data_IF_968116254037
#
_entry.id   IF_968116254037
#
_cell.length_a   1.000
_cell.length_b   1.000
_cell.length_c   1.000
_cell.angle_alpha   90.00
_cell.angle_beta   90.00
_cell.angle_gamma   90.00
#
_symmetry.space_group_name_H-M   'P 1'
#
loop_
_entity.id
_entity.type
_entity.pdbx_description
1 polymer ?
#
# COMPACT_ATOMS: atom_id res chain seq x y z
N UNK A 1 25.74 -6.49 2.88
CA UNK A 1 25.16 -5.30 3.49
C UNK A 1 24.30 -4.91 2.03
N UNK A 2 23.11 -4.69 2.12
CA UNK A 2 22.29 -4.66 0.84
C UNK A 2 22.01 -2.77 0.84
N UNK A 3 21.95 -2.09 -0.58
CA UNK A 3 21.23 -0.34 -0.45
C UNK A 3 19.57 -0.55 0.38
N UNK A 4 19.56 0.10 1.10
CA UNK A 4 18.22 0.57 1.44
C UNK A 4 17.63 0.75 0.43
N UNK A 5 16.46 0.40 0.01
CA UNK A 5 15.43 0.75 -0.69
C UNK A 5 14.71 1.99 -0.65
N UNK A 6 15.14 3.10 -1.81
CA UNK A 6 14.76 3.94 -1.95
C UNK A 6 13.69 4.27 -3.19
N UNK A 7 12.75 5.12 -2.77
CA UNK A 7 11.84 6.09 -4.10
C UNK A 7 11.97 7.22 -3.89
N UNK A 8 12.41 7.61 -5.53
CA UNK A 8 12.44 9.42 -5.38
C UNK A 8 11.07 9.78 -4.83
N UNK A 9 11.19 10.79 -4.19
CA UNK A 9 10.45 12.07 -3.53
C UNK A 9 9.57 12.41 -4.95
N UNK A 10 7.92 12.72 -4.04
CA UNK A 10 6.73 13.37 -5.43
C UNK A 10 7.53 13.74 -6.15
N UNK A 11 7.55 14.07 -7.16
CA UNK A 11 7.48 15.28 -8.32
C UNK A 11 6.50 16.63 -8.02
N UNK A 12 6.70 17.72 -8.30
CA UNK A 12 6.07 19.54 -8.00
C UNK A 12 4.62 18.81 -8.13
N UNK A 13 3.55 18.86 -7.82
CA UNK A 13 1.99 18.97 -7.73
C UNK A 13 1.41 17.70 -7.51
N UNK A 14 1.93 16.61 -7.48
CA UNK A 14 1.58 15.38 -6.87
C UNK A 14 1.53 15.18 -5.38
N UNK A 15 0.14 15.35 -5.03
CA UNK A 15 -0.37 14.82 -3.53
C UNK A 15 0.15 13.54 -2.49
N UNK A 16 0.00 12.61 -3.58
CA UNK A 16 0.20 11.22 -3.17
C UNK A 16 1.45 11.23 -2.27
N UNK A 17 1.55 10.27 -1.44
CA UNK A 17 3.22 10.12 -0.56
C UNK A 17 3.20 8.37 -0.57
N UNK A 18 4.48 8.08 -0.86
CA UNK A 18 4.97 6.86 -0.76
C UNK A 18 6.40 6.50 -0.17
N UNK A 19 5.92 5.57 1.21
CA UNK A 19 7.30 5.72 2.06
C UNK A 19 7.36 4.49 1.97
N UNK A 20 9.03 4.35 1.84
CA UNK A 20 9.38 2.94 1.96
C UNK A 20 10.33 2.39 3.00
N UNK A 21 10.36 3.34 4.15
CA UNK A 21 11.49 3.86 5.25
C UNK A 21 11.20 2.47 6.37
N UNK A 22 10.33 1.85 5.99
CA UNK A 22 9.66 0.88 6.89
C UNK A 22 10.01 -0.80 6.33
N UNK A 23 10.45 -0.27 5.12
CA UNK A 23 10.70 -1.81 4.35
C UNK A 23 10.73 -2.99 5.08
N UNK A 24 10.00 -4.20 4.91
CA UNK A 24 9.31 -4.45 3.58
C UNK A 24 7.75 -3.98 3.93
N UNK A 25 7.21 -3.04 5.15
CA UNK A 25 6.56 -2.53 5.04
C UNK A 25 6.83 -1.38 4.32
N UNK A 26 5.76 -0.77 3.22
CA UNK A 26 5.35 0.44 2.59
C UNK A 26 4.06 0.94 2.94
N UNK A 27 4.14 2.28 2.92
CA UNK A 27 3.30 3.07 3.54
C UNK A 27 2.56 4.21 2.28
N UNK A 28 1.32 3.97 1.86
CA UNK A 28 0.85 4.81 0.45
C UNK A 28 -0.14 6.00 1.04
N UNK A 29 0.15 7.14 1.36
CA UNK A 29 -1.10 8.10 1.46
C UNK A 29 -1.53 8.65 0.09
N UNK A 30 -2.90 8.05 0.40
CA UNK A 30 -3.59 9.18 -0.53
C UNK A 30 -3.96 10.82 -0.67
N UNK A 31 -3.81 11.30 -1.98
CA UNK A 31 -4.25 12.76 -1.47
C UNK A 31 -5.73 12.73 -1.65
N UNK A 32 -6.22 14.06 -0.82
CA UNK A 32 -7.96 14.28 -1.08
C UNK A 32 -8.38 13.79 -2.49
N UNK A 33 -8.03 14.35 -3.47
CA UNK A 33 -8.29 13.85 -4.81
C UNK A 33 -7.17 13.29 -5.45
N UNK A 34 -7.38 12.21 -6.13
CA UNK A 34 -5.76 11.50 -6.65
C UNK A 34 -6.35 12.02 -8.26
N UNK A 35 -5.23 12.49 -8.76
CA UNK A 35 -5.14 12.67 -10.53
C UNK A 35 -4.02 11.53 -11.33
N UNK A 36 -4.05 12.26 -12.45
CA UNK A 36 -3.37 11.38 -13.25
C UNK A 36 -1.86 11.45 -12.79
N UNK A 37 -1.36 12.39 -12.74
CA UNK A 37 0.20 12.95 -12.28
C UNK A 37 0.52 11.87 -10.68
N UNK A 38 -0.71 11.84 -9.61
CA UNK A 38 -0.15 11.37 -8.66
C UNK A 38 0.01 9.42 -9.06
N UNK A 39 -1.06 9.16 -10.04
CA UNK A 39 -1.04 8.08 -10.22
C UNK A 39 -0.22 7.60 -11.22
N UNK A 40 0.54 7.95 -12.08
CA UNK A 40 2.10 7.89 -12.34
C UNK A 40 2.98 7.98 -11.91
N UNK A 41 2.83 8.40 -10.98
CA UNK A 41 3.99 9.10 -9.51
C UNK A 41 3.87 7.45 -9.14
N UNK A 42 2.67 6.55 -8.50
CA UNK A 42 2.50 5.97 -7.97
C UNK A 42 2.47 4.50 -8.58
N UNK A 43 2.67 4.34 -9.74
CA UNK A 43 2.89 3.44 -11.04
C UNK A 43 4.63 3.27 -10.97
N UNK A 44 5.59 4.38 -11.03
CA UNK A 44 6.87 4.41 -10.75
C UNK A 44 7.14 3.99 -9.51
N UNK A 45 6.70 4.11 -8.42
CA UNK A 45 6.66 3.54 -7.43
C UNK A 45 7.00 2.03 -6.94
N UNK A 46 5.02 1.33 -7.45
CA UNK A 46 5.52 0.40 -7.98
C UNK A 46 6.25 -0.45 -8.64
N UNK A 47 7.00 -0.24 -9.59
CA UNK A 47 8.14 -0.59 -10.05
C UNK A 47 9.20 -0.81 -9.76
N UNK A 48 9.65 0.22 -8.74
CA UNK A 48 10.78 -0.11 -7.89
C UNK A 48 10.60 -1.24 -6.84
N UNK A 49 9.33 -1.24 -6.10
CA UNK A 49 9.19 -2.38 -5.09
C UNK A 49 8.91 -3.74 -5.67
N UNK A 50 8.45 -3.92 -6.90
CA UNK A 50 8.55 -5.17 -7.74
C UNK A 50 10.02 -5.36 -8.08
N UNK A 51 11.12 -4.39 -7.86
CA UNK A 51 11.92 -4.86 -8.83
C UNK A 51 12.99 -5.64 -7.59
N UNK A 52 12.70 -4.88 -6.30
CA UNK A 52 12.98 -5.53 -5.03
C UNK A 52 13.04 -6.79 -4.83
N UNK A 53 14.37 -7.82 -4.36
CA UNK A 53 14.14 -9.12 -4.26
C UNK A 53 13.33 -9.70 -3.31
N UNK A 54 12.80 -8.82 -1.77
CA UNK A 54 12.12 -9.04 -0.91
C UNK A 54 10.82 -8.76 -1.74
N UNK A 55 9.73 -9.68 -0.53
CA UNK A 55 8.00 -9.53 -0.72
C UNK A 55 7.90 -8.44 -0.24
N UNK A 56 6.93 -7.99 -0.19
CA UNK A 56 6.22 -6.43 0.86
C UNK A 56 4.86 -6.41 1.21
N UNK A 57 4.69 -5.66 2.07
CA UNK A 57 3.02 -5.59 2.84
C UNK A 57 2.96 -4.15 2.71
N UNK A 58 1.63 -3.71 1.99
CA UNK A 58 1.07 -2.45 1.56
C UNK A 58 0.31 -1.74 2.77
N UNK A 59 0.09 -0.88 3.47
CA UNK A 59 -0.84 0.16 3.95
C UNK A 59 -1.00 1.15 2.72
N UNK A 60 -2.63 1.50 2.59
CA UNK A 60 -3.25 2.30 1.42
C UNK A 60 -3.81 3.26 2.08
N UNK A 61 -3.65 4.04 3.08
CA UNK A 61 -4.04 5.03 3.72
C UNK A 61 -5.14 6.17 2.79
N UNK A 62 -6.33 5.92 2.92
CA UNK A 62 -7.53 6.74 1.95
C UNK A 62 -8.20 7.76 2.73
N UNK A 63 -8.06 7.40 3.83
CA UNK A 63 -8.60 8.74 5.17
C UNK A 63 -8.31 10.13 4.84
N UNK A 64 -7.90 10.58 3.79
CA UNK A 64 -7.62 12.04 3.30
C UNK A 64 -8.53 12.10 1.98
N UNK A 65 -9.06 11.48 1.02
CA UNK A 65 -9.57 11.05 0.10
C UNK A 65 -11.07 12.01 0.55
N UNK A 66 -11.48 12.66 -0.70
CA UNK A 66 -13.03 13.48 -0.49
C UNK A 66 -14.03 13.24 -1.84
N UNK A 67 -12.96 13.05 -2.47
CA UNK A 67 -13.29 11.94 -3.76
C UNK A 67 -13.27 10.89 -4.68
N UNK A 68 -13.87 10.05 -4.74
CA UNK A 68 -13.12 9.09 -5.75
C UNK A 68 -12.60 8.97 -6.86
N UNK A 69 -11.70 8.75 -7.46
CA UNK A 69 -11.57 8.99 -9.00
C UNK A 69 -12.22 8.92 -9.62
N UNK A 70 -12.34 9.20 -10.87
CA UNK A 70 -13.31 9.11 -12.17
C UNK A 70 -13.36 8.14 -12.49
N UNK A 71 -14.45 7.70 -13.87
CA UNK A 71 -14.75 6.62 -14.61
C UNK A 71 -12.89 6.32 -15.52
N UNK A 72 -12.70 7.29 -16.31
CA UNK A 72 -11.15 7.29 -16.84
C UNK A 72 -9.98 6.87 -15.93
N UNK A 73 -9.99 8.10 -14.60
CA UNK A 73 -8.30 6.94 -13.82
C UNK A 73 -8.92 5.75 -13.27
N UNK A 74 -10.19 5.65 -12.79
CA UNK A 74 -10.44 3.95 -12.49
C UNK A 74 -10.10 3.14 -13.79
N UNK A 75 -10.19 3.36 -14.97
CA UNK A 75 -9.81 2.43 -15.81
C UNK A 75 -8.44 2.05 -15.86
N UNK A 76 -8.05 3.12 -15.85
CA UNK A 76 -6.17 3.39 -16.06
C UNK A 76 -5.97 2.76 -14.57
N UNK A 77 -6.46 2.58 -13.64
CA UNK A 77 -6.27 1.69 -12.14
C UNK A 77 -5.99 0.34 -12.53
N UNK A 78 -7.45 0.17 -13.35
CA UNK A 78 -7.65 -1.29 -13.48
C UNK A 78 -6.66 -2.14 -14.45
N UNK A 79 -6.28 -1.26 -16.14
CA UNK A 79 -5.51 -1.50 -16.45
C UNK A 79 -3.88 -1.76 -16.55
N UNK A 80 -3.80 -1.17 -15.75
CA UNK A 80 -2.30 -0.98 -14.98
C UNK A 80 -2.27 -2.50 -13.58
N UNK A 81 -2.85 -2.45 -13.15
CA UNK A 81 -3.25 -3.69 -12.03
C UNK A 81 -3.54 -4.36 -12.87
N UNK A 82 -4.41 -5.03 -13.59
CA UNK A 82 -4.34 -6.05 -14.67
C UNK A 82 -3.00 -6.72 -15.41
N UNK A 83 -2.33 -6.07 -15.69
CA UNK A 83 -0.84 -5.81 -16.62
C UNK A 83 -0.23 -6.32 -15.12
N UNK A 84 -0.58 -6.01 -14.47
CA UNK A 84 1.04 -6.44 -13.24
C UNK A 84 0.58 -7.52 -12.31
N UNK A 85 -0.77 -8.25 -12.46
CA UNK A 85 -1.65 -9.39 -11.74
C UNK A 85 -0.56 -10.34 -11.04
N UNK A 86 0.12 -10.96 -12.17
CA UNK A 86 1.84 -12.20 -12.06
C UNK A 86 2.31 -11.76 -10.92
N UNK A 87 2.89 -10.47 -11.38
CA UNK A 87 4.06 -9.60 -10.29
C UNK A 87 3.28 -9.56 -9.03
N UNK A 88 2.07 -8.95 -8.68
CA UNK A 88 1.19 -8.49 -7.71
C UNK A 88 1.24 -9.58 -6.67
N UNK A 89 0.69 -10.75 -7.36
CA UNK A 89 0.82 -12.20 -6.39
C UNK A 89 1.93 -12.76 -5.86
N UNK A 90 3.03 -12.46 -6.52
CA UNK A 90 4.22 -12.89 -6.65
C UNK A 90 4.94 -12.12 -5.39
N UNK A 91 4.50 -10.26 -5.30
CA UNK A 91 5.78 -9.74 -4.77
C UNK A 91 4.78 -8.68 -3.72
N UNK A 92 3.85 -8.79 -3.64
CA UNK A 92 2.92 -8.35 -2.21
C UNK A 92 2.41 -9.58 -1.14
N UNK A 93 2.33 -9.23 -0.29
CA UNK A 93 2.09 -10.25 1.12
C UNK A 93 0.69 -9.83 1.00
N UNK A 94 0.78 -8.72 1.32
CA UNK A 94 -1.17 -8.19 1.33
C UNK A 94 -0.85 -6.78 1.48
N UNK A 95 -1.98 -6.18 0.94
CA UNK A 95 -3.13 -4.70 1.39
C UNK A 95 -3.55 -4.97 2.55
N UNK A 96 -3.55 -3.93 3.80
CA UNK A 96 -4.26 -3.04 3.97
C UNK A 96 -4.66 -1.64 3.65
N UNK A 97 -5.79 -1.82 3.19
CA UNK A 97 -6.71 -0.51 3.22
C UNK A 97 -7.60 -0.10 3.93
N UNK A 98 -6.98 1.64 4.70
CA UNK A 98 -8.16 2.30 5.48
C UNK A 98 -8.67 2.71 5.06
N UNK A 99 -10.02 2.76 5.39
CA UNK A 99 -11.10 2.73 4.93
C UNK A 99 -12.05 3.71 6.55
N UNK A 100 -11.95 5.14 6.39
CA UNK A 100 -12.76 5.68 7.31
C UNK A 100 -14.00 6.53 7.08
N UNK A 101 -13.97 6.44 5.67
CA UNK A 101 -15.84 8.01 4.97
C UNK A 101 -16.48 6.83 4.07
N UNK A 102 -17.52 7.33 4.21
CA UNK A 102 -18.34 6.40 3.47
C UNK A 102 -18.04 6.55 2.07
N UNK A 103 -18.01 7.45 1.75
CA UNK A 103 -17.35 7.81 -0.08
C UNK A 103 -16.26 7.00 -0.31
N UNK A 104 -15.53 6.33 0.21
CA UNK A 104 -14.22 5.14 -0.33
C UNK A 104 -15.09 3.86 0.37
N UNK A 105 -16.04 4.31 1.17
CA UNK A 105 -16.39 2.60 1.51
C UNK A 105 -17.28 2.09 0.44
N UNK A 106 -17.68 3.27 0.21
CA UNK A 106 -18.82 3.04 -1.50
C UNK A 106 -18.12 2.30 -2.23
N UNK A 107 -16.58 3.16 -2.50
CA UNK A 107 -16.15 2.99 -4.19
C UNK A 107 -15.27 1.75 -3.79
N UNK A 108 -14.64 1.21 -2.53
CA UNK A 108 -14.20 -0.03 -2.11
C UNK A 108 -15.18 -0.96 -2.53
N UNK A 109 -16.38 -0.95 -1.77
CA UNK A 109 -17.24 -2.16 -1.86
C UNK A 109 -17.70 -2.42 -3.45
N UNK A 110 -17.48 -1.18 -4.75
CA UNK A 110 -17.61 -1.50 -5.81
C UNK A 110 -16.78 -2.07 -6.54
N UNK A 111 -15.30 -1.45 -5.99
CA UNK A 111 -13.88 -2.00 -6.68
C UNK A 111 -13.82 -3.69 -6.64
N UNK A 112 -13.84 -4.12 -5.38
CA UNK A 112 -14.16 -5.69 -5.09
C UNK A 112 -14.73 -6.40 -5.61
N UNK A 113 -15.92 -6.00 -6.08
CA UNK A 113 -17.08 -7.00 -6.59
C UNK A 113 -16.84 -7.18 -7.94
N UNK A 114 -15.88 -6.31 -9.02
CA UNK A 114 -15.23 -6.36 -9.89
C UNK A 114 -14.06 -7.53 -10.76
N UNK A 115 -13.55 -7.41 -9.54
CA UNK A 115 -12.24 -7.66 -9.50
C UNK A 115 -11.63 -8.74 -8.10
N UNK A 116 -11.03 -10.12 -8.54
CA UNK A 116 -10.20 -10.76 -7.36
C UNK A 116 -9.05 -10.35 -7.25
N UNK A 117 -8.89 -9.82 -5.83
CA UNK A 117 -7.13 -9.22 -5.88
C UNK A 117 -6.36 -10.11 -6.23
N UNK A 118 -5.02 -10.51 -6.61
CA UNK A 118 -4.16 -11.35 -6.97
C UNK A 118 -3.26 -11.71 -5.74
N UNK A 119 -3.26 -10.61 -4.64
CA UNK A 119 -2.88 -10.61 -3.40
C UNK A 119 -3.64 -10.62 -2.22
N UNK A 120 -3.58 -11.01 -0.82
CA UNK A 120 -4.82 -10.74 0.15
C UNK A 120 -4.85 -9.34 -0.05
N UNK A 121 -6.16 -8.56 -0.36
CA UNK A 121 -6.91 -7.47 0.63
C UNK A 121 -7.33 -7.22 1.53
N UNK A 122 -7.43 -6.41 2.92
CA UNK A 122 -8.39 -6.32 3.73
C UNK A 122 -8.77 -4.70 4.04
N UNK A 123 -9.79 -4.36 4.17
CA UNK A 123 -10.30 -3.56 4.89
C UNK A 123 -10.16 -2.95 6.38
N UNK A 124 -9.47 -2.10 6.82
CA UNK A 124 -9.37 -1.35 8.43
C UNK A 124 -9.60 -0.14 8.46
N UNK A 125 -10.36 -0.21 9.67
CA UNK A 125 -10.88 1.49 10.52
C UNK A 125 -9.54 2.38 10.82
N UNK A 126 -8.77 1.91 11.10
CA UNK A 126 -7.18 2.20 11.40
C UNK A 126 -6.07 1.95 11.08
N UNK A 127 -5.27 2.94 11.12
CA UNK A 127 -3.61 2.80 10.34
C UNK A 127 -3.06 1.78 11.08
N UNK A 128 -2.92 1.64 12.56
CA UNK A 128 -2.30 1.04 13.37
C UNK A 128 -3.31 -0.99 13.71
N UNK A 129 -4.53 -0.70 13.12
CA UNK A 129 -4.85 -2.45 12.77
C UNK A 129 -4.28 -2.91 11.54
N UNK A 130 -4.68 -1.70 10.62
CA UNK A 130 -3.70 -2.22 8.96
C UNK A 130 -2.33 -2.65 9.28
N UNK A 131 -1.44 -1.70 10.09
CA UNK A 131 -0.07 -2.14 10.32
C UNK A 131 0.01 -3.31 11.00
N UNK A 132 -0.68 -4.03 12.04
CA UNK A 132 -0.60 -4.99 12.70
C UNK A 132 -0.70 -6.26 12.06
N UNK A 133 -1.72 -6.41 10.28
CA UNK A 133 -2.12 -7.61 10.60
C UNK A 133 -0.74 -7.25 8.87
N UNK A 134 -0.43 -6.23 8.58
CA UNK A 134 0.66 -6.17 7.70
C UNK A 134 1.94 -6.47 8.15
N UNK A 135 2.51 -6.37 9.70
CA UNK A 135 3.52 -6.62 10.05
C UNK A 135 3.52 -8.09 10.66
N UNK A 136 2.47 -8.48 11.05
CA UNK A 136 1.92 -10.29 11.09
C UNK A 136 2.48 -11.01 9.56
N UNK A 137 1.66 -10.61 8.68
CA UNK A 137 2.46 -11.35 7.18
C UNK A 137 3.32 -11.38 6.61
N UNK A 138 4.40 -9.74 7.09
CA UNK A 138 5.58 -10.11 7.20
C UNK A 138 6.53 -10.87 7.95
N UNK A 139 5.87 -11.60 9.48
CA UNK A 139 6.41 -12.47 9.82
C UNK A 139 5.96 -13.87 9.60
N UNK A 140 5.14 -14.01 9.13
CA UNK A 140 4.59 -15.07 8.54
C UNK A 140 5.56 -15.18 7.17
N UNK A 141 5.86 -14.59 6.44
CA UNK A 141 6.54 -14.75 5.46
C UNK A 141 7.69 -15.38 5.20
N UNK A 142 8.25 -14.87 6.54
CA UNK A 142 9.42 -15.19 7.19
C UNK A 142 10.60 -14.21 7.08
N UNK A 143 10.03 -12.90 7.46
CA UNK A 143 11.39 -11.48 6.70
C UNK A 143 11.05 -10.86 8.10
N UNK A 144 12.37 -10.26 8.72
CA UNK A 144 12.68 -9.37 9.74
C UNK A 144 11.80 -7.85 9.08
N UNK A 145 10.74 -7.50 10.12
CA UNK A 145 10.04 -6.68 10.57
C UNK A 145 11.01 -5.12 11.25
N UNK A 146 10.89 -4.85 10.30
CA UNK A 146 11.77 -3.21 11.01
C UNK A 146 10.75 -2.79 12.51
N UNK A 147 11.91 -2.30 13.61
CA UNK A 147 11.15 -1.59 14.71
C UNK A 147 10.13 -0.46 14.68
N UNK A 148 10.42 0.50 13.31
CA UNK A 148 9.40 1.14 13.07
C UNK A 148 7.97 1.00 12.64
N UNK A 149 7.86 -0.35 11.83
CA UNK A 149 6.87 -0.95 11.59
C UNK A 149 6.01 -1.52 12.58
N UNK A 150 6.76 -2.18 13.68
CA UNK A 150 6.05 -2.44 15.30
C UNK A 150 5.26 -1.05 15.95
N UNK A 151 6.51 0.27 15.76
CA UNK A 151 6.09 1.07 16.60
C UNK A 151 4.33 1.90 15.80
N UNK A 152 4.62 1.31 14.74
CA UNK A 152 3.29 1.91 13.61
C UNK A 152 1.79 0.87 14.09
N UNK A 153 2.08 -0.29 14.44
CA UNK A 153 1.27 -1.13 14.90
C UNK A 153 1.23 -0.92 16.63
N UNK A 154 1.43 0.14 16.94
CA UNK A 154 1.30 0.21 18.36
C UNK A 154 1.83 -0.89 19.55
N UNK A 155 2.85 -1.79 18.41
CA UNK A 155 3.43 -2.91 19.13
C UNK A 155 4.93 -3.08 19.61
N UNK A 156 5.56 -1.50 20.28
CA UNK A 156 6.53 -1.11 20.19
C UNK A 156 7.43 -1.95 21.50
N UNK A 157 6.66 -3.08 22.12
CA UNK A 157 7.05 -3.71 23.21
C UNK A 157 7.86 -5.00 22.40
N UNK A 158 7.30 -5.92 21.10
CA UNK A 158 7.76 -7.26 20.44
C UNK A 158 9.31 -6.52 20.07
N UNK A 159 9.25 -5.46 19.48
CA UNK A 159 10.73 -5.03 18.94
C UNK A 159 11.95 -5.55 20.06
N UNK A 160 11.68 -6.04 21.10
CA UNK A 160 12.76 -5.92 21.71
C UNK A 160 13.41 -8.00 22.24
N UNK A 161 12.78 -8.64 21.13
CA UNK A 161 12.84 -9.62 21.26
C UNK A 161 12.78 -10.53 20.31
N UNK A 162 13.59 -9.93 19.22
CA UNK A 162 13.92 -10.69 17.97
C UNK A 162 15.80 -10.47 17.80
#
# INVERSE_FOLDING_TARGET
MGEALRVGGPPIGVGLKFDVSMWPLVVITMPPVTTSDDFEYLQRCYEHIFAAPERHALIVDTTSIVRVPDATLRREMKVFEDSRRPIIGQKNIGSAIIIQNTIVRGGYTALRWISPQPAPNKAFATVQDGARWCVQGIEEDGQIVPIAAYALAGLASRAAAG
#
